data_IF_354933582400
#
_entry.id   IF_354933582400
#
_cell.length_a   1.000
_cell.length_b   1.000
_cell.length_c   1.000
_cell.angle_alpha   90.00
_cell.angle_beta   90.00
_cell.angle_gamma   90.00
#
_symmetry.space_group_name_H-M   'P 1'
#
loop_
_entity.id
_entity.type
_entity.pdbx_description
1 polymer ?
#
# COMPACT_ATOMS: atom_id res chain seq x y z
N UNK A 1 -5.99 -9.05 -0.37
CA UNK A 1 -6.10 -7.42 -0.25
C UNK A 1 -6.44 -7.34 1.14
N UNK A 2 -7.26 -8.96 1.74
CA UNK A 2 -8.66 -9.16 2.90
C UNK A 2 -7.27 -8.86 4.08
N UNK A 3 -6.45 -9.66 3.84
CA UNK A 3 -5.25 -9.71 5.12
C UNK A 3 -4.91 -8.43 5.43
N UNK A 4 -4.69 -7.44 4.97
CA UNK A 4 -4.45 -5.96 5.12
C UNK A 4 -5.10 -5.38 5.86
N UNK A 5 -6.72 -5.62 5.37
CA UNK A 5 -7.45 -4.97 6.08
C UNK A 5 -7.53 -5.71 7.73
N UNK A 6 -7.60 -7.55 7.74
CA UNK A 6 -7.37 -7.63 9.01
C UNK A 6 -6.90 -7.76 9.59
N UNK A 7 -5.67 -7.27 9.22
CA UNK A 7 -4.23 -6.72 10.16
C UNK A 7 -4.39 -5.14 10.70
N UNK A 8 -4.88 -4.38 9.76
CA UNK A 8 -5.28 -3.55 10.37
C UNK A 8 -6.44 -3.11 11.25
N UNK A 9 -7.45 -4.37 11.45
CA UNK A 9 -8.39 -4.14 12.34
C UNK A 9 -8.00 -4.91 13.37
N UNK A 10 -6.94 -6.24 13.57
CA UNK A 10 -6.60 -6.86 14.74
C UNK A 10 -5.64 -5.78 15.55
N UNK A 11 -5.41 -5.08 14.78
CA UNK A 11 -4.01 -4.20 15.58
C UNK A 11 -4.91 -2.67 15.63
N UNK A 12 -6.07 -2.68 15.33
CA UNK A 12 -6.52 -1.13 15.58
C UNK A 12 -6.25 -0.20 16.77
N UNK A 13 -6.47 -0.82 18.07
CA UNK A 13 -5.79 -0.50 19.66
C UNK A 13 -4.41 -0.41 19.20
N UNK A 14 -3.53 -0.95 19.22
CA UNK A 14 -2.14 -1.01 19.23
C UNK A 14 -2.08 0.42 18.30
N UNK A 15 -2.07 0.29 17.11
CA UNK A 15 -1.70 1.65 16.08
C UNK A 15 -2.34 2.61 16.75
N UNK A 16 -3.40 2.69 17.08
CA UNK A 16 -4.05 4.09 17.69
C UNK A 16 -3.05 4.77 18.69
N UNK A 17 -2.86 3.87 19.85
CA UNK A 17 -2.30 4.13 21.18
C UNK A 17 -0.62 4.76 20.21
N UNK A 18 -0.21 3.49 19.65
CA UNK A 18 1.41 4.08 18.75
C UNK A 18 1.24 5.56 18.39
N UNK A 19 -0.07 5.42 17.58
CA UNK A 19 -0.19 6.97 16.72
C UNK A 19 0.00 8.21 17.47
N UNK A 20 -0.48 8.31 18.94
CA UNK A 20 -0.76 9.52 20.12
C UNK A 20 0.80 9.77 20.43
N UNK A 21 1.89 8.19 20.34
CA UNK A 21 2.94 8.81 21.17
C UNK A 21 3.72 9.35 19.96
N UNK A 22 3.35 10.19 18.38
CA UNK A 22 4.23 10.32 17.56
C UNK A 22 5.81 9.50 17.16
N UNK A 23 5.61 8.12 16.99
CA UNK A 23 6.76 7.42 16.57
C UNK A 23 7.34 7.77 15.49
N UNK A 24 8.55 7.41 15.43
CA UNK A 24 9.33 7.88 14.19
C UNK A 24 9.14 6.93 13.00
N UNK A 25 8.76 6.02 13.32
CA UNK A 25 7.76 4.63 12.37
C UNK A 25 6.49 4.59 12.09
N UNK A 26 5.86 4.75 11.31
CA UNK A 26 4.39 4.40 11.14
C UNK A 26 4.14 3.23 10.09
N UNK A 27 2.90 3.23 9.96
CA UNK A 27 2.10 2.07 8.79
C UNK A 27 1.76 2.70 8.21
N UNK A 28 1.91 2.23 6.91
CA UNK A 28 1.24 2.76 5.47
C UNK A 28 0.55 1.63 4.83
N UNK A 29 -0.42 1.37 4.36
CA UNK A 29 -1.27 0.64 3.38
C UNK A 29 -1.44 1.20 1.47
N UNK A 30 -0.72 0.49 0.86
CA UNK A 30 -1.10 0.95 -0.50
C UNK A 30 -1.99 -0.54 -0.70
N UNK A 31 -2.81 -0.01 -1.44
CA UNK A 31 -4.34 -1.06 -2.74
C UNK A 31 -3.88 -0.52 -4.17
N UNK A 32 -2.64 -0.94 -4.65
CA UNK A 32 -2.52 -0.50 -6.39
C UNK A 32 -3.30 -0.79 -7.01
N UNK A 33 -3.55 -0.54 -7.83
CA UNK A 33 -4.33 -0.47 -9.06
C UNK A 33 -3.74 -0.99 -10.33
N UNK A 34 -4.22 -1.61 -11.09
CA UNK A 34 -3.87 -2.08 -12.65
C UNK A 34 -2.54 -2.70 -12.72
N UNK A 35 -2.00 -3.44 -11.15
CA UNK A 35 -0.84 -4.46 -11.49
C UNK A 35 -0.66 -5.60 -12.58
N UNK A 36 -1.85 -5.81 -12.87
CA UNK A 36 -1.94 -6.83 -13.69
C UNK A 36 -2.01 -6.03 -15.74
N UNK A 37 -0.93 -7.00 -16.57
CA UNK A 37 -1.03 -6.86 -18.04
C UNK A 37 -2.17 -6.73 -18.54
N UNK A 38 -2.65 -6.12 -19.28
CA UNK A 38 -4.19 -6.17 -20.38
C UNK A 38 -3.63 -7.22 -21.54
N UNK A 39 -2.11 -7.67 -22.32
CA UNK A 39 -1.66 -8.74 -23.00
C UNK A 39 -0.63 -9.01 -22.35
N UNK A 40 0.50 -9.05 -22.84
CA UNK A 40 1.63 -9.74 -22.25
C UNK A 40 2.62 -8.91 -21.44
N UNK A 41 2.57 -9.36 -20.07
CA UNK A 41 3.27 -8.93 -19.34
C UNK A 41 4.93 -7.99 -19.64
N UNK A 42 5.09 -7.14 -20.02
CA UNK A 42 6.29 -6.15 -19.96
C UNK A 42 6.08 -4.81 -19.31
N UNK A 43 7.73 -3.81 -19.88
CA UNK A 43 7.92 -2.94 -18.58
C UNK A 43 6.94 -1.61 -19.04
N UNK A 44 5.58 -1.88 -19.93
CA UNK A 44 4.94 -0.66 -20.42
C UNK A 44 3.83 -1.20 -20.21
N UNK A 45 3.50 -2.48 -20.05
CA UNK A 45 2.08 -3.49 -19.72
C UNK A 45 2.57 -4.34 -18.56
N UNK A 46 2.24 -3.42 -17.52
CA UNK A 46 2.17 -3.92 -16.43
C UNK A 46 2.41 -2.84 -15.13
N UNK A 47 1.88 -2.81 -13.95
CA UNK A 47 2.41 -1.83 -12.71
C UNK A 47 2.84 -0.57 -13.09
N UNK A 48 1.33 -0.46 -13.41
CA UNK A 48 0.40 1.16 -14.27
C UNK A 48 0.18 2.28 -12.25
N UNK A 49 -0.92 1.48 -11.40
CA UNK A 49 -0.47 2.56 -10.29
C UNK A 49 0.74 2.65 -9.81
N UNK A 50 1.22 1.41 -9.60
CA UNK A 50 2.65 1.70 -8.78
C UNK A 50 3.45 1.95 -9.45
N UNK A 51 3.73 2.31 -10.61
CA UNK A 51 4.45 3.85 -11.47
C UNK A 51 4.32 4.76 -11.39
N UNK A 52 3.16 5.01 -11.54
CA UNK A 52 3.04 6.58 -11.36
C UNK A 52 2.57 6.93 -9.97
N UNK A 53 2.37 5.94 -8.93
CA UNK A 53 2.67 6.29 -7.27
C UNK A 53 4.07 6.64 -6.91
N UNK A 54 5.13 5.76 -7.47
CA UNK A 54 6.25 6.13 -7.55
C UNK A 54 6.56 7.35 -8.09
N UNK A 55 6.24 7.74 -9.52
CA UNK A 55 6.75 8.98 -9.30
C UNK A 55 5.88 9.96 -9.44
N UNK A 56 5.16 10.08 -8.10
CA UNK A 56 4.43 10.92 -7.61
C UNK A 56 5.22 11.35 -5.90
N UNK A 57 6.05 10.55 -5.78
CA UNK A 57 6.66 10.11 -4.04
C UNK A 57 7.76 10.82 -4.41
N UNK A 58 8.33 10.93 -5.60
CA UNK A 58 9.88 10.93 -5.79
C UNK A 58 9.67 12.58 -5.93
#
# INVERSE_FOLDING_TARGET
CALLLEVATALDAHLRRRGEQDPPVTLQLLFLDGEEAFGDWSATDSLYGARHLAAKMA
#
